data_IF_464377762127
#
_entry.id   IF_464377762127
#
_cell.length_a   1.000
_cell.length_b   1.000
_cell.length_c   1.000
_cell.angle_alpha   90.00
_cell.angle_beta   90.00
_cell.angle_gamma   90.00
#
_symmetry.space_group_name_H-M   'P 1'
#
loop_
_entity.id
_entity.type
_entity.pdbx_description
1 polymer ?
#
# COMPACT_ATOMS: atom_id res chain seq x y z
N UNK A 1 -8.06 -2.75 6.40
CA UNK A 1 -8.59 -1.80 6.43
C UNK A 1 -9.55 -1.52 5.25
N UNK A 2 -10.39 -0.83 5.57
CA UNK A 2 -11.31 -0.71 4.49
C UNK A 2 -11.28 0.56 3.88
N UNK A 3 -11.15 0.65 2.51
CA UNK A 3 -11.54 1.49 1.68
C UNK A 3 -13.22 3.29 1.96
N UNK A 4 -12.69 4.35 2.33
CA UNK A 4 -13.71 5.01 1.76
C UNK A 4 -14.57 4.69 0.40
N UNK A 5 -13.63 5.01 -0.50
CA UNK A 5 -14.26 4.45 -2.06
C UNK A 5 -14.18 3.10 -2.49
N UNK A 6 -15.41 2.47 -2.71
CA UNK A 6 -15.98 1.29 -3.08
C UNK A 6 -15.40 0.56 -4.32
N UNK A 7 -14.32 -0.14 -4.56
CA UNK A 7 -13.72 -0.66 -5.83
C UNK A 7 -15.26 -0.71 -6.57
N UNK A 8 -14.94 -0.94 -7.51
CA UNK A 8 -15.99 -0.80 -8.76
C UNK A 8 -14.94 -1.72 -9.86
N UNK A 9 -15.73 -3.43 -9.74
CA UNK A 9 -15.18 -3.94 -10.89
C UNK A 9 -15.73 -3.56 -12.48
N UNK A 10 -14.42 -2.66 -13.51
CA UNK A 10 -15.11 -2.49 -14.78
C UNK A 10 -14.45 -3.59 -15.50
N UNK A 11 -15.82 -3.76 -16.24
CA UNK A 11 -16.02 -5.03 -17.49
C UNK A 11 -15.25 -6.09 -16.59
N UNK A 12 -16.64 -7.25 -17.32
CA UNK A 12 -15.86 -9.01 -17.21
C UNK A 12 -15.91 -9.35 -18.35
N UNK A 13 -15.28 -8.80 -19.21
CA UNK A 13 -14.99 -9.31 -20.44
C UNK A 13 -13.08 -8.98 -20.75
N UNK A 14 -12.77 -8.73 -20.21
CA UNK A 14 -11.29 -9.01 -19.92
C UNK A 14 -10.31 -9.94 -20.71
N UNK A 15 -9.83 -9.92 -21.29
CA UNK A 15 -8.60 -11.02 -22.12
C UNK A 15 -7.89 -11.20 -20.93
N UNK A 16 -7.28 -12.40 -21.30
CA UNK A 16 -6.45 -12.88 -20.09
C UNK A 16 -5.08 -12.12 -20.07
N UNK A 17 -4.62 -11.83 -21.37
CA UNK A 17 -3.66 -10.28 -21.30
C UNK A 17 -3.69 -9.36 -20.57
N UNK A 18 -4.96 -8.47 -20.72
CA UNK A 18 -5.05 -7.50 -20.07
C UNK A 18 -5.30 -7.75 -18.70
N UNK A 19 -5.70 -9.19 -17.99
CA UNK A 19 -5.39 -9.76 -16.58
C UNK A 19 -4.33 -9.57 -16.45
N UNK A 20 -2.99 -10.39 -16.94
CA UNK A 20 -1.47 -10.51 -16.62
C UNK A 20 -1.15 -9.30 -16.52
N UNK A 21 -1.38 -8.04 -17.77
CA UNK A 21 -0.63 -6.92 -17.36
C UNK A 21 -1.14 -5.63 -16.22
N UNK A 22 -3.01 -5.89 -15.48
CA UNK A 22 -2.54 -5.39 -14.58
C UNK A 22 -2.04 -6.30 -13.34
N UNK A 23 -1.87 -7.68 -13.57
CA UNK A 23 -1.06 -8.48 -12.50
C UNK A 23 0.48 -7.63 -12.63
N UNK A 24 0.82 -7.18 -13.32
CA UNK A 24 2.31 -6.78 -13.43
C UNK A 24 2.28 -5.15 -13.53
N UNK A 25 1.01 -4.31 -13.53
CA UNK A 25 1.02 -3.17 -12.90
C UNK A 25 1.30 -3.31 -11.61
N UNK A 26 0.55 -4.21 -11.33
CA UNK A 26 0.09 -4.27 -9.47
C UNK A 26 1.39 -4.64 -8.52
N UNK A 27 2.53 -5.50 -9.35
CA UNK A 27 3.75 -5.51 -9.07
C UNK A 27 4.68 -4.42 -8.66
N UNK A 28 4.59 -3.79 -9.73
CA UNK A 28 5.24 -2.53 -9.86
C UNK A 28 5.03 -1.37 -9.28
N UNK A 29 3.73 -1.71 -8.98
CA UNK A 29 3.42 -0.39 -8.00
C UNK A 29 3.80 -1.03 -6.63
N UNK A 30 3.66 -2.12 -6.35
CA UNK A 30 4.33 -2.88 -5.04
C UNK A 30 5.95 -2.82 -4.87
N UNK A 31 6.59 -2.63 -5.68
CA UNK A 31 7.53 -2.54 -6.16
C UNK A 31 8.01 -1.25 -5.52
N UNK A 32 7.54 0.06 -5.62
CA UNK A 32 7.85 1.40 -5.67
C UNK A 32 7.15 1.61 -4.27
N UNK A 33 5.98 0.97 -3.68
CA UNK A 33 5.79 1.21 -2.43
C UNK A 33 6.77 0.24 -1.02
N UNK A 34 7.21 -0.48 -1.84
CA UNK A 34 8.47 -0.86 -0.37
C UNK A 34 9.74 -0.01 -0.34
N UNK A 35 10.12 0.69 -1.99
CA UNK A 35 10.94 1.52 -1.50
C UNK A 35 10.71 2.51 -0.90
N UNK A 36 9.14 3.38 -0.76
CA UNK A 36 8.82 4.57 -0.50
C UNK A 36 8.90 3.69 1.50
N UNK A 37 7.67 3.12 1.84
CA UNK A 37 7.94 2.45 3.29
C UNK A 37 9.26 2.30 3.49
N UNK A 38 10.60 2.18 2.85
CA UNK A 38 11.65 1.68 3.57
C UNK A 38 12.63 3.72 3.91
N UNK A 39 12.18 4.49 2.71
CA UNK A 39 12.16 5.69 2.41
C UNK A 39 11.47 6.63 3.23
N UNK A 40 10.17 6.28 4.03
CA UNK A 40 9.55 7.05 5.05
C UNK A 40 10.17 6.57 6.11
N UNK A 41 10.16 5.64 6.82
CA UNK A 41 10.54 4.56 7.98
C UNK A 41 12.20 5.58 8.22
N UNK A 42 13.29 5.44 6.97
CA UNK A 42 14.45 6.53 7.33
C UNK A 42 14.06 8.02 8.07
N UNK A 43 13.29 8.55 7.12
CA UNK A 43 12.82 9.76 7.23
C UNK A 43 12.40 10.19 8.62
N UNK A 44 11.73 9.39 9.08
CA UNK A 44 10.65 9.29 10.62
C UNK A 44 11.90 9.19 11.87
N UNK A 45 13.19 8.44 10.87
CA UNK A 45 14.23 7.86 12.03
C UNK A 45 15.34 9.16 12.68
N UNK A 46 15.96 9.98 11.38
CA UNK A 46 16.74 10.42 11.00
C UNK A 46 16.38 11.98 10.98
N UNK A 47 14.98 12.33 11.06
CA UNK A 47 14.87 13.50 11.18
C UNK A 47 15.39 14.73 12.51
N UNK A 48 16.19 15.34 12.67
CA UNK A 48 16.40 16.04 14.10
C UNK A 48 15.41 17.11 14.65
N UNK A 49 14.70 16.40 15.55
CA UNK A 49 13.69 16.60 16.36
C UNK A 49 13.83 17.48 17.23
N UNK A 50 13.42 18.56 16.95
CA UNK A 50 13.57 19.83 18.28
C UNK A 50 13.05 19.18 19.46
N UNK A 51 13.53 19.32 20.80
CA UNK A 51 12.88 18.18 21.58
C UNK A 51 11.93 19.23 22.53
N UNK A 52 11.09 19.88 22.04
CA UNK A 52 10.14 20.63 22.06
C UNK A 52 8.89 20.68 22.17
N UNK A 53 8.38 19.36 21.18
CA UNK A 53 7.03 19.00 20.63
C UNK A 53 7.04 17.58 21.59
N UNK A 54 5.86 17.63 22.47
CA UNK A 54 5.02 16.92 23.19
C UNK A 54 4.67 15.42 22.33
N UNK A 55 4.66 14.23 23.00
CA UNK A 55 4.63 13.69 22.35
C UNK A 55 4.50 13.20 20.95
N UNK A 56 6.14 13.52 20.39
CA UNK A 56 6.61 13.55 18.76
C UNK A 56 7.21 12.17 18.98
N UNK A 57 7.60 11.53 19.70
CA UNK A 57 8.05 10.29 20.07
C UNK A 57 7.03 9.23 19.48
N UNK A 58 6.01 8.88 20.36
CA UNK A 58 4.79 8.45 20.29
C UNK A 58 4.14 8.46 19.03
N UNK A 59 4.05 9.74 18.05
CA UNK A 59 3.57 9.46 17.50
C UNK A 59 4.65 8.93 16.15
N UNK A 60 5.42 9.41 16.21
CA UNK A 60 6.83 8.62 15.05
C UNK A 60 6.51 6.98 15.41
N UNK A 61 6.65 6.75 16.44
CA UNK A 61 6.68 5.04 16.85
C UNK A 61 4.98 4.28 16.01
N UNK A 62 3.97 5.31 16.31
CA UNK A 62 2.81 4.72 15.81
C UNK A 62 3.05 4.98 14.17
N UNK A 63 3.48 5.97 13.52
CA UNK A 63 3.68 5.92 12.04
C UNK A 63 4.54 4.39 11.40
N UNK A 64 5.77 4.54 12.04
CA UNK A 64 6.74 3.05 11.79
C UNK A 64 5.59 2.10 11.93
N UNK A 65 4.95 1.91 13.29
CA UNK A 65 4.44 0.73 13.41
C UNK A 65 3.11 0.31 12.23
N UNK A 66 2.62 1.37 11.69
CA UNK A 66 1.81 1.20 10.67
C UNK A 66 2.25 1.44 9.50
N UNK A 67 3.55 1.64 9.19
CA UNK A 67 4.71 1.31 7.76
C UNK A 67 4.60 0.08 8.02
N UNK A 68 5.30 -0.89 9.35
CA UNK A 68 5.14 -1.97 9.21
C UNK A 68 4.21 -3.03 9.05
N UNK A 69 3.33 -2.60 9.15
CA UNK A 69 1.49 -3.38 8.91
C UNK A 69 1.27 -3.47 7.62
N UNK A 70 1.77 -2.08 6.64
CA UNK A 70 1.80 -2.12 5.29
C UNK A 70 2.19 -3.00 4.48
N UNK A 71 3.98 -3.04 5.44
CA UNK A 71 4.78 -3.41 4.61
C UNK A 71 4.56 -5.45 4.21
N UNK A 72 3.90 -5.89 5.35
CA UNK A 72 3.51 -7.16 6.05
C UNK A 72 2.50 -7.15 4.77
N UNK A 73 1.12 -6.55 4.93
CA UNK A 73 0.32 -6.68 4.15
C UNK A 73 0.32 -6.64 2.63
N UNK A 74 1.36 -5.96 2.51
CA UNK A 74 1.72 -5.99 0.88
C UNK A 74 2.77 -7.02 0.64
N UNK A 75 3.52 -7.89 1.39
CA UNK A 75 4.06 -9.32 0.74
C UNK A 75 3.20 -10.06 0.32
N UNK A 76 1.74 -10.11 1.45
CA UNK A 76 0.69 -11.00 1.28
C UNK A 76 0.18 -11.01 0.27
N UNK A 77 0.27 -9.99 -0.50
CA UNK A 77 -0.84 -9.22 -1.57
C UNK A 77 0.13 -9.57 -3.00
N UNK A 78 1.83 -9.67 -2.98
CA UNK A 78 2.25 -9.86 -3.31
C UNK A 78 2.17 -11.20 -4.02
N UNK A 79 2.23 -12.23 -2.90
CA UNK A 79 2.04 -13.92 -2.83
C UNK A 79 0.87 -14.01 -3.55
N UNK A 80 -0.35 -13.28 -3.06
CA UNK A 80 -1.62 -13.58 -3.98
C UNK A 80 -1.57 -13.27 -5.16
N UNK A 81 -0.80 -12.13 -5.61
CA UNK A 81 -0.76 -11.65 -7.41
C UNK A 81 0.38 -12.81 -8.06
N UNK A 82 1.09 -13.40 -7.27
CA UNK A 82 2.16 -14.47 -7.77
C UNK A 82 0.93 -15.38 -8.27
N UNK A 83 0.20 -16.21 -7.15
CA UNK A 83 -0.74 -17.57 -7.39
C UNK A 83 -1.61 -17.13 -8.24
N UNK A 84 -2.27 -15.93 -8.69
CA UNK A 84 -3.72 -15.69 -9.54
C UNK A 84 -2.48 -15.61 -10.68
N UNK A 85 -1.34 -15.62 -11.23
CA UNK A 85 -0.62 -14.93 -11.96
C UNK A 85 -0.26 -16.15 -12.91
N UNK A 86 -0.33 -17.69 -11.39
CA UNK A 86 -0.28 -19.42 -12.02
C UNK A 86 -1.33 -19.93 -12.80
N UNK A 87 -2.38 -19.24 -11.93
CA UNK A 87 -3.78 -19.82 -12.37
C UNK A 87 -4.42 -19.38 -13.46
N UNK A 88 -4.39 -17.82 -13.84
CA UNK A 88 -4.28 -17.34 -14.67
C UNK A 88 -4.51 -18.08 -16.29
N UNK A 89 -3.53 -19.28 -16.70
CA UNK A 89 -3.22 -20.24 -17.63
C UNK A 89 -3.90 -21.39 -17.50
N UNK A 90 -4.73 -22.05 -16.45
CA UNK A 90 -5.12 -23.41 -15.86
C UNK A 90 -6.47 -22.94 -15.66
N UNK A 91 -6.84 -22.18 -14.51
CA UNK A 91 -8.39 -21.98 -14.04
C UNK A 91 -8.46 -21.03 -13.99
N UNK A 92 -8.81 -19.98 -14.72
CA UNK A 92 -9.05 -18.62 -13.91
C UNK A 92 -10.42 -18.25 -13.40
N UNK A 93 -10.29 -17.76 -12.24
CA UNK A 93 -11.67 -17.45 -11.40
C UNK A 93 -11.31 -16.20 -11.21
N UNK A 94 -12.43 -15.32 -12.03
CA UNK A 94 -12.93 -13.89 -12.03
C UNK A 94 -13.22 -13.45 -11.05
N UNK A 95 -13.83 -14.28 -9.59
CA UNK A 95 -14.41 -13.56 -8.19
C UNK A 95 -13.10 -13.03 -7.27
N UNK A 96 -12.32 -14.45 -7.59
CA UNK A 96 -10.87 -14.43 -6.99
C UNK A 96 -9.90 -13.17 -7.28
N UNK A 97 -10.08 -12.70 -8.63
CA UNK A 97 -9.30 -11.70 -9.18
C UNK A 97 -10.15 -10.67 -8.73
N UNK A 98 -11.38 -10.45 -8.96
CA UNK A 98 -11.76 -9.06 -8.51
C UNK A 98 -11.81 -8.38 -7.21
N UNK A 99 -11.90 -9.95 -5.96
CA UNK A 99 -11.84 -9.60 -4.63
C UNK A 99 -10.06 -9.14 -3.94
N UNK A 100 -9.20 -9.80 -5.05
CA UNK A 100 -7.78 -9.03 -5.09
C UNK A 100 -7.20 -7.46 -5.69
N UNK A 101 -8.40 -7.37 -6.62
CA UNK A 101 -8.48 -5.73 -7.44
C UNK A 101 -8.89 -5.28 -6.08
N UNK A 102 -10.44 -5.62 -5.09
CA UNK A 102 -10.59 -4.82 -4.96
C UNK A 102 -9.65 -4.77 -3.29
N UNK A 103 -9.02 -5.55 -2.72
CA UNK A 103 -7.85 -5.60 -1.82
C UNK A 103 -6.80 -4.47 -2.36
N UNK A 104 -5.89 -4.83 -3.25
CA UNK A 104 -5.28 -4.02 -3.82
C UNK A 104 -5.74 -2.45 -3.78
N UNK A 105 -6.96 -2.45 -4.35
CA UNK A 105 -7.58 -0.70 -4.25
C UNK A 105 -7.53 -0.62 -2.88
N UNK A 106 -7.78 -0.99 -1.88
CA UNK A 106 -8.09 -0.49 -0.28
C UNK A 106 -6.91 -0.67 -0.19
N UNK A 107 -5.92 -0.97 -0.08
CA UNK A 107 -4.78 -0.87 0.26
C UNK A 107 -4.49 0.25 -0.29
N UNK A 108 -4.25 0.71 -1.87
CA UNK A 108 -3.86 1.50 -2.60
C UNK A 108 -4.42 3.24 -1.68
N UNK A 109 -5.80 3.32 -1.50
CA UNK A 109 -6.17 4.22 -0.67
C UNK A 109 -5.67 4.28 0.81
N UNK A 110 -5.43 3.58 1.58
CA UNK A 110 -5.47 3.47 2.83
C UNK A 110 -3.95 4.06 3.10
N UNK A 111 -2.92 2.96 2.16
CA UNK A 111 -1.88 3.60 1.98
C UNK A 111 -1.52 5.27 2.17
N UNK A 112 -2.02 5.88 0.80
CA UNK A 112 -1.95 7.40 0.58
C UNK A 112 -2.53 7.90 1.26
N UNK A 113 -3.72 7.57 2.20
CA UNK A 113 -4.19 8.23 3.64
C UNK A 113 -3.01 8.13 4.81
N UNK A 114 -2.55 7.04 5.06
CA UNK A 114 -1.25 6.60 6.11
C UNK A 114 -0.03 8.17 5.28
N UNK A 115 0.33 7.78 4.15
CA UNK A 115 1.60 9.05 3.68
C UNK A 115 1.26 10.20 3.98
N UNK A 116 0.15 10.84 3.56
CA UNK A 116 -0.42 12.17 3.72
C UNK A 116 -0.16 12.48 5.02
N UNK A 117 -0.60 11.43 6.12
CA UNK A 117 -0.86 11.72 7.76
C UNK A 117 0.51 12.22 7.84
N UNK A 118 1.60 11.40 7.71
CA UNK A 118 2.92 11.39 7.85
C UNK A 118 3.22 12.72 7.14
N UNK A 119 2.87 13.09 6.24
CA UNK A 119 3.66 14.39 4.91
C UNK A 119 3.16 15.73 6.07
N UNK A 120 2.25 15.51 6.53
CA UNK A 120 1.60 16.54 7.14
C UNK A 120 1.99 16.81 8.62
N UNK A 121 2.32 15.82 9.43
CA UNK A 121 2.68 15.90 10.57
C UNK A 121 4.49 16.33 10.29
N UNK A 122 4.97 15.66 9.78
CA UNK A 122 6.48 16.21 9.13
C UNK A 122 6.74 18.03 8.54
N UNK A 123 5.69 18.42 8.15
CA UNK A 123 5.47 19.45 7.64
C UNK A 123 4.64 20.66 9.07
N UNK A 124 4.36 19.79 9.94
CA UNK A 124 3.61 20.62 11.11
C UNK A 124 5.10 21.51 11.83
N UNK A 125 6.47 19.90 11.89
CA UNK A 125 7.66 20.25 12.62
C UNK A 125 8.28 21.28 11.98
N UNK A 126 7.87 21.49 10.54
CA UNK A 126 9.49 22.16 9.85
C UNK A 126 8.67 23.50 10.07
N UNK A 127 7.73 23.55 10.54
CA UNK A 127 7.33 25.41 10.20
C UNK A 127 7.10 25.82 11.95
N UNK A 128 6.83 24.60 12.82
CA UNK A 128 7.45 24.49 13.79
C UNK A 128 8.86 25.41 14.52
#
# INVERSE_FOLDING_TARGET
>A
MKSIIKYRGFNRNKSVDELLYNNILWLHYFNFIKVEITFLKQLLKEYPFKTNIPNLFEHIQLFIKDLDTFENHRIKIIENITSQNKQLKTNFNLAAFEDLAEEISDYKQTYINLKNNIYEYLRGLLIS
#
